data_IF_519337652136
#
_entry.id   IF_519337652136
#
_cell.length_a   1.000
_cell.length_b   1.000
_cell.length_c   1.000
_cell.angle_alpha   90.00
_cell.angle_beta   90.00
_cell.angle_gamma   90.00
#
_symmetry.space_group_name_H-M   'P 1'
#
loop_
_entity.id
_entity.type
_entity.pdbx_description
1 polymer ?
#
# COMPACT_ATOMS: atom_id res chain seq x y z
N UNK A 1 7.80 21.77 6.79
CA UNK A 1 8.70 21.96 7.54
C UNK A 1 8.49 21.00 8.97
N UNK A 2 8.74 20.81 9.84
CA UNK A 2 8.88 20.22 11.00
C UNK A 2 8.09 18.96 10.72
N UNK A 3 7.90 18.63 9.53
CA UNK A 3 7.10 16.67 9.97
C UNK A 3 8.23 16.17 10.11
N UNK A 4 7.96 14.96 10.87
CA UNK A 4 8.93 14.32 11.05
C UNK A 4 8.11 12.39 10.59
N UNK A 5 9.31 12.41 9.65
CA UNK A 5 8.81 11.32 8.58
C UNK A 5 8.99 9.61 9.57
N UNK A 6 8.97 10.11 10.70
CA UNK A 6 8.95 8.73 11.32
C UNK A 6 6.95 8.24 11.71
N UNK A 7 6.57 8.84 11.75
CA UNK A 7 5.13 9.48 11.85
C UNK A 7 4.11 8.75 10.88
N UNK A 8 4.60 7.90 10.08
CA UNK A 8 3.39 8.22 8.52
C UNK A 8 1.87 7.59 9.42
N UNK A 9 1.17 8.06 8.64
CA UNK A 9 -0.24 7.62 8.96
C UNK A 9 -0.27 5.84 9.09
N UNK A 10 -0.54 5.59 10.24
CA UNK A 10 -0.89 4.21 10.22
C UNK A 10 -1.95 3.45 10.79
N UNK A 11 -2.50 2.49 10.26
CA UNK A 11 -3.96 1.47 10.33
C UNK A 11 -3.90 0.45 10.73
N UNK A 12 -3.84 -0.33 11.44
CA UNK A 12 -3.81 -1.47 12.33
C UNK A 12 -4.39 -2.86 12.26
N UNK A 13 -4.18 -3.44 11.69
CA UNK A 13 -4.78 -4.45 11.72
C UNK A 13 -4.85 -5.63 12.50
N UNK A 14 -5.50 -7.00 12.48
CA UNK A 14 -4.68 -7.95 13.19
C UNK A 14 -4.12 -8.94 12.28
N UNK A 15 -4.11 -8.61 11.09
CA UNK A 15 -3.13 -10.05 10.25
C UNK A 15 -1.82 -9.57 10.38
N UNK A 16 -1.07 -10.03 9.46
CA UNK A 16 0.40 -9.77 9.32
C UNK A 16 0.78 -9.62 7.89
N UNK A 17 -0.43 -8.94 6.91
CA UNK A 17 0.10 -8.15 6.32
C UNK A 17 0.15 -6.83 6.08
N UNK A 18 0.95 -5.86 5.41
CA UNK A 18 1.07 -4.55 5.64
C UNK A 18 1.17 -4.08 4.03
N UNK A 19 0.20 -3.09 4.28
CA UNK A 19 -0.05 -2.55 2.66
C UNK A 19 0.59 -0.81 2.76
N UNK A 20 1.88 -0.69 1.86
CA UNK A 20 2.46 0.59 1.94
C UNK A 20 2.53 1.45 0.75
N UNK A 21 1.78 2.98 1.40
CA UNK A 21 1.60 3.69 0.01
C UNK A 21 2.09 4.98 0.51
N UNK A 22 1.78 6.31 -0.67
CA UNK A 22 2.63 7.51 -0.43
C UNK A 22 1.76 8.13 0.45
N UNK A 23 0.21 8.26 0.14
CA UNK A 23 -0.69 9.03 1.10
C UNK A 23 -1.46 8.09 1.90
N UNK A 24 -2.20 9.29 3.06
CA UNK A 24 -2.70 8.98 3.32
C UNK A 24 -3.80 7.98 2.84
N UNK A 25 -4.77 9.14 2.26
CA UNK A 25 -5.83 8.84 1.27
C UNK A 25 -5.68 7.59 0.56
N UNK A 26 -4.30 7.41 -0.30
CA UNK A 26 -4.30 5.92 -0.83
C UNK A 26 -4.48 5.21 -0.11
N UNK A 27 -4.31 4.66 0.81
CA UNK A 27 -4.39 3.96 2.54
C UNK A 27 -5.54 3.58 2.77
N UNK A 28 -6.54 4.76 2.75
CA UNK A 28 -7.94 4.16 2.76
C UNK A 28 -8.40 3.91 1.83
N UNK A 29 -8.08 4.61 0.71
CA UNK A 29 -8.74 3.90 -0.13
C UNK A 29 -8.29 2.70 -0.88
N UNK A 30 -7.29 1.78 -0.38
CA UNK A 30 -7.01 0.67 -0.90
C UNK A 30 -8.10 -0.14 0.18
N UNK A 31 -8.12 0.22 1.75
CA UNK A 31 -8.81 -0.48 2.38
C UNK A 31 -10.79 -0.27 1.92
N UNK A 32 -10.99 0.54 1.07
CA UNK A 32 -12.17 0.76 0.97
C UNK A 32 -12.67 -0.55 -0.58
N UNK A 33 -11.59 -0.30 -1.10
CA UNK A 33 -11.33 -1.00 -2.46
C UNK A 33 -11.55 -2.51 -1.97
N UNK A 34 -10.67 -3.15 -0.45
CA UNK A 34 -10.79 -4.41 -0.33
C UNK A 34 -12.05 -4.57 0.10
N UNK A 35 -13.11 -3.79 0.82
CA UNK A 35 -13.87 -4.31 1.25
C UNK A 35 -14.91 -4.04 0.01
N UNK A 36 -15.02 -3.49 -0.84
CA UNK A 36 -15.71 -3.92 -1.93
C UNK A 36 -15.47 -4.97 -2.76
N UNK A 37 -14.60 -5.46 -2.52
CA UNK A 37 -14.22 -7.20 -3.49
C UNK A 37 -14.36 -8.30 -2.70
N UNK A 38 -14.68 -7.68 -1.07
CA UNK A 38 -15.39 -9.02 0.00
C UNK A 38 -13.85 -8.98 0.50
N UNK A 39 -13.27 -8.64 0.57
CA UNK A 39 -12.05 -9.02 1.29
C UNK A 39 -12.33 -8.60 2.93
N UNK A 40 -11.34 -9.08 3.84
CA UNK A 40 -11.84 -8.37 5.36
C UNK A 40 -10.53 -7.49 5.40
N UNK A 41 -10.67 -6.61 5.22
CA UNK A 41 -9.95 -5.31 5.18
C UNK A 41 -9.31 -5.16 6.62
N UNK A 42 -10.10 -5.45 7.55
CA UNK A 42 -9.98 -4.93 8.55
C UNK A 42 -8.75 -5.91 9.34
N UNK A 43 -8.21 -6.86 8.77
CA UNK A 43 -7.05 -7.45 9.29
C UNK A 43 -5.59 -7.14 8.80
N UNK A 44 -5.91 -6.91 7.88
CA UNK A 44 -4.68 -6.05 6.36
C UNK A 44 -4.38 -4.43 7.59
N UNK A 45 -2.97 -4.30 7.31
CA UNK A 45 -2.43 -2.96 7.60
C UNK A 45 -1.77 -2.18 7.38
N UNK A 46 -2.37 -1.20 7.30
CA UNK A 46 -1.77 0.26 6.65
C UNK A 46 -1.18 0.98 6.90
N UNK A 47 -0.04 1.17 5.86
CA UNK A 47 0.80 2.87 6.21
C UNK A 47 1.27 3.53 4.88
N UNK A 48 1.04 4.59 5.49
CA UNK A 48 1.32 5.63 4.69
C UNK A 48 2.55 6.21 5.02
N UNK A 49 3.61 6.71 4.13
CA UNK A 49 4.57 6.97 3.81
C UNK A 49 4.76 8.37 4.39
N UNK A 50 3.99 9.45 3.79
CA UNK A 50 3.94 10.70 4.08
C UNK A 50 4.63 11.71 2.94
N UNK A 51 4.55 10.42 1.50
CA UNK A 51 5.99 11.08 0.64
C UNK A 51 7.42 10.02 0.89
N UNK A 52 8.08 9.92 -0.55
CA UNK A 52 9.22 8.95 -0.84
C UNK A 52 9.85 9.55 -1.51
N UNK A 53 11.05 9.72 -1.72
CA UNK A 53 12.16 9.93 -2.42
C UNK A 53 12.81 9.13 -3.33
N UNK A 54 12.51 8.66 -4.57
CA UNK A 54 12.91 7.66 -5.25
C UNK A 54 14.64 7.73 -4.91
N UNK A 55 15.28 8.66 -4.64
CA UNK A 55 17.03 8.65 -4.39
C UNK A 55 17.46 8.30 -2.95
N UNK A 56 16.74 8.23 -2.36
CA UNK A 56 16.81 7.98 -0.79
C UNK A 56 17.43 6.45 -0.64
N UNK A 57 18.76 5.74 -0.07
CA UNK A 57 19.51 4.92 0.41
C UNK A 57 18.76 3.71 1.31
N UNK A 58 17.87 4.69 1.81
CA UNK A 58 17.78 4.15 3.26
C UNK A 58 15.88 4.26 3.25
N UNK A 59 15.61 2.74 3.88
CA UNK A 59 14.23 2.77 3.89
C UNK A 59 13.70 3.70 4.56
N UNK A 60 12.26 4.37 4.01
CA UNK A 60 11.60 5.33 4.75
C UNK A 60 11.65 4.99 6.47
N UNK A 61 12.02 6.00 7.29
CA UNK A 61 11.50 5.72 8.63
C UNK A 61 10.27 5.05 9.56
N UNK A 62 9.58 5.95 8.70
CA UNK A 62 7.75 5.46 9.02
C UNK A 62 8.10 3.84 8.80
N UNK A 63 8.55 3.08 7.39
CA UNK A 63 8.58 2.00 7.34
C UNK A 63 9.47 1.12 8.23
N UNK A 64 10.48 1.47 8.28
CA UNK A 64 11.67 0.80 9.10
C UNK A 64 10.98 0.98 10.52
N UNK A 65 10.15 1.64 11.01
CA UNK A 65 10.14 1.91 12.58
C UNK A 65 8.57 0.80 12.35
N UNK A 66 8.05 1.30 11.71
CA UNK A 66 6.82 -0.07 11.51
C UNK A 66 7.09 -1.41 11.58
N UNK A 67 8.03 -1.67 10.51
CA UNK A 67 8.70 -2.98 10.52
C UNK A 67 9.61 -4.33 11.84
N UNK A 68 10.33 -2.65 12.13
CA UNK A 68 10.86 -3.23 13.68
C UNK A 68 9.86 -2.77 14.86
N UNK A 69 8.73 -2.56 15.27
CA UNK A 69 7.64 -2.50 16.22
C UNK A 69 6.63 -3.60 15.92
N UNK A 70 6.91 -4.32 14.55
CA UNK A 70 5.32 -5.16 14.77
C UNK A 70 5.96 -6.47 13.53
N UNK A 71 5.82 -7.32 13.76
CA UNK A 71 5.69 -8.77 12.85
C UNK A 71 4.99 -8.39 11.81
N UNK A 72 5.47 -8.75 10.66
CA UNK A 72 4.38 -9.20 9.12
C UNK A 72 5.01 -10.12 8.48
N UNK A 73 4.14 -10.92 8.03
CA UNK A 73 4.69 -11.47 7.05
C UNK A 73 4.97 -11.47 5.63
N UNK A 74 3.88 -9.99 5.20
CA UNK A 74 3.78 -9.86 3.62
C UNK A 74 3.47 -8.44 3.93
N UNK A 75 4.20 -7.67 3.12
CA UNK A 75 4.49 -6.67 2.59
C UNK A 75 4.47 -6.37 1.33
N UNK A 76 3.30 -5.12 0.85
CA UNK A 76 2.65 -5.08 0.01
C UNK A 76 3.07 -3.35 -0.43
N UNK A 77 3.79 -2.97 -1.84
CA UNK A 77 4.04 -2.27 -1.90
C UNK A 77 2.98 -1.53 -2.78
N UNK A 78 2.48 -0.55 -2.68
CA UNK A 78 1.19 -0.01 -3.59
C UNK A 78 1.84 1.55 -3.65
N UNK A 79 2.34 1.89 -4.49
CA UNK A 79 2.86 3.32 -4.69
C UNK A 79 1.75 3.43 -5.94
N UNK A 80 1.97 4.72 -6.16
CA UNK A 80 1.24 5.33 -7.66
C UNK A 80 1.64 5.16 -8.98
N UNK A 81 1.12 5.04 -10.10
CA UNK A 81 1.45 4.44 -11.06
C UNK A 81 2.15 5.44 -12.14
N UNK A 82 3.04 5.89 -11.65
CA UNK A 82 4.01 7.01 -12.31
C UNK A 82 5.25 6.27 -12.39
N UNK A 83 6.15 7.40 -12.89
CA UNK A 83 7.80 7.23 -12.86
C UNK A 83 8.49 6.99 -11.43
N UNK A 84 7.88 7.99 -10.47
CA UNK A 84 9.02 8.44 -9.25
C UNK A 84 8.13 7.57 -8.59
N UNK A 85 7.01 6.77 -8.61
CA UNK A 85 6.49 5.73 -7.86
C UNK A 85 6.88 4.36 -7.74
N UNK A 86 7.08 3.91 -9.59
CA UNK A 86 7.33 2.78 -9.49
C UNK A 86 9.29 2.77 -9.52
N UNK A 87 9.59 3.95 -9.32
CA UNK A 87 11.16 3.91 -8.93
C UNK A 87 11.30 3.32 -7.18
N UNK A 88 10.54 4.15 -6.82
CA UNK A 88 10.37 4.37 -5.12
C UNK A 88 9.92 2.79 -4.86
N UNK A 89 9.33 1.89 -5.44
CA UNK A 89 8.97 1.00 -5.17
C UNK A 89 9.97 -0.48 -5.48
N UNK A 90 10.91 -0.20 -6.46
CA UNK A 90 11.66 -0.84 -6.56
C UNK A 90 12.66 -0.97 -5.52
N UNK A 91 13.24 0.14 -5.27
CA UNK A 91 13.91 0.83 -4.60
C UNK A 91 13.76 -0.27 -3.61
N UNK A 92 12.81 -0.06 -2.61
CA UNK A 92 11.96 -0.14 -1.06
C UNK A 92 12.15 -1.76 -1.21
N UNK A 93 11.50 -2.52 -2.19
CA UNK A 93 11.55 -3.81 -2.71
C UNK A 93 12.90 -4.50 -2.59
N UNK A 94 13.65 -4.16 -3.52
CA UNK A 94 15.08 -4.28 -2.76
C UNK A 94 15.74 -4.36 -1.53
N UNK A 95 15.65 -3.24 -0.93
CA UNK A 95 16.11 -2.87 0.30
C UNK A 95 15.10 -4.13 1.05
N UNK A 96 13.80 -4.56 1.38
CA UNK A 96 13.49 -5.14 2.04
C UNK A 96 13.80 -6.70 1.97
N UNK A 97 14.27 -7.03 0.47
CA UNK A 97 14.62 -8.43 0.23
C UNK A 97 15.96 -8.63 0.67
N UNK A 98 16.65 -7.33 0.84
CA UNK A 98 18.11 -8.00 1.32
C UNK A 98 17.95 -7.92 2.81
N UNK A 99 17.30 -6.91 3.79
CA UNK A 99 16.87 -6.97 5.16
C UNK A 99 16.03 -7.94 5.57
N UNK A 100 15.52 -8.21 4.99
CA UNK A 100 14.50 -9.52 5.44
C UNK A 100 14.37 -10.68 4.63
N UNK A 101 15.64 -11.36 4.30
CA UNK A 101 15.56 -12.22 3.00
C UNK A 101 14.61 -13.40 3.46
N UNK A 102 14.63 -13.55 4.32
CA UNK A 102 13.71 -14.93 4.90
C UNK A 102 12.34 -15.16 5.11
N UNK A 103 11.83 -14.49 6.02
CA UNK A 103 11.10 -14.72 6.68
C UNK A 103 9.67 -13.46 6.07
N UNK A 104 10.42 -12.36 5.19
CA UNK A 104 8.96 -11.64 4.69
C UNK A 104 8.54 -11.68 3.10
N UNK A 105 7.50 -11.90 3.02
CA UNK A 105 7.27 -11.67 1.79
C UNK A 105 7.27 -9.91 1.30
N UNK A 106 7.51 -9.91 0.02
CA UNK A 106 7.62 -8.77 -0.32
C UNK A 106 7.09 -8.44 -1.63
N UNK A 107 5.81 -7.84 -2.19
CA UNK A 107 4.88 -7.45 -3.07
C UNK A 107 4.60 -6.16 -3.77
N UNK A 108 4.99 -5.97 -5.03
CA UNK A 108 4.17 -4.91 -5.61
C UNK A 108 2.81 -5.10 -5.84
N UNK A 109 1.85 -3.73 -5.72
CA UNK A 109 0.70 -3.66 -6.23
C UNK A 109 0.37 -2.12 -7.35
N UNK A 110 0.08 -2.41 -8.54
CA UNK A 110 0.65 -0.99 -8.98
C UNK A 110 -1.18 -0.33 -9.65
N UNK A 111 -1.96 0.46 -8.86
CA UNK A 111 -2.73 0.87 -9.32
C UNK A 111 -3.58 0.78 -10.78
N UNK A 112 -4.54 0.61 -11.12
CA UNK A 112 -5.23 0.76 -12.51
C UNK A 112 -4.79 1.88 -13.27
N UNK A 113 -5.63 3.03 -12.68
CA UNK A 113 -5.04 4.26 -12.81
C UNK A 113 -3.95 4.93 -12.20
N UNK A 114 -3.94 6.32 -12.17
CA UNK A 114 -2.62 7.00 -11.51
C UNK A 114 -2.20 6.93 -10.14
N UNK A 115 -3.50 6.75 -9.25
CA UNK A 115 -3.75 5.84 -7.85
C UNK A 115 -4.52 5.28 -7.97
N UNK A 116 -4.40 5.06 -6.08
CA UNK A 116 -5.54 4.21 -5.11
C UNK A 116 -6.58 4.62 -5.18
N UNK A 117 -6.36 6.18 -5.10
CA UNK A 117 -7.79 6.94 -4.80
C UNK A 117 -8.49 7.35 -5.86
N UNK A 118 -7.96 7.51 -7.13
CA UNK A 118 -8.41 7.17 -8.18
C UNK A 118 -9.17 6.35 -8.88
N UNK A 119 -8.55 5.40 -8.34
CA UNK A 119 -9.13 3.57 -8.93
C UNK A 119 -10.11 3.61 -8.49
N UNK A 120 -10.31 4.01 -7.07
CA UNK A 120 -11.69 4.10 -5.71
C UNK A 120 -13.36 4.85 -6.59
N UNK A 121 -12.27 5.94 -7.53
CA UNK A 121 -13.68 7.26 -7.48
C UNK A 121 -13.94 6.32 -9.29
N UNK A 122 -13.06 5.70 -9.84
CA UNK A 122 -13.27 5.01 -11.02
C UNK A 122 -14.49 3.56 -10.38
N UNK A 123 -14.21 2.71 -9.46
CA UNK A 123 -14.85 1.83 -9.31
C UNK A 123 -16.24 2.59 -8.66
N UNK A 124 -16.56 3.58 -8.25
CA UNK A 124 -17.88 4.07 -7.44
C UNK A 124 -18.49 4.57 -8.63
N UNK A 125 -18.15 5.35 -9.81
CA UNK A 125 -18.74 5.41 -10.89
C UNK A 125 -19.37 4.51 -11.42
N UNK A 126 -18.48 3.55 -11.95
CA UNK A 126 -18.89 2.18 -12.41
C UNK A 126 -20.30 1.44 -11.42
N UNK A 127 -19.92 1.25 -10.37
CA UNK A 127 -20.77 1.03 -9.50
C UNK A 127 -21.98 1.78 -10.06
N UNK A 128 -21.94 2.98 -10.00
CA UNK A 128 -23.50 3.32 -9.95
C UNK A 128 -24.29 3.30 -11.57
N UNK A 129 -23.17 3.13 -12.00
CA UNK A 129 -23.83 3.32 -13.79
C UNK A 129 -24.10 1.69 -14.18
N UNK A 130 -23.21 0.22 -13.37
CA UNK A 130 -23.77 -0.65 -14.04
C UNK A 130 -24.27 -1.56 -12.56
N UNK A 131 -25.31 -1.61 -12.69
CA UNK A 131 -26.26 -2.03 -11.72
C UNK A 131 -25.61 -4.09 -11.41
N UNK A 132 -25.01 -4.41 -12.80
CA UNK A 132 -24.99 -5.84 -12.14
C UNK A 132 -23.62 -5.65 -12.14
N UNK A 133 -23.17 -6.87 -11.46
CA UNK A 133 -21.93 -7.09 -11.04
C UNK A 133 -21.27 -8.07 -11.23
N UNK A 134 -20.67 -8.27 -11.45
CA UNK A 134 -20.08 -9.50 -11.52
C UNK A 134 -19.30 -9.64 -11.01
N UNK A 135 -18.26 -10.65 -10.59
CA UNK A 135 -17.24 -10.84 -10.25
C UNK A 135 -16.07 -9.98 -10.88
N UNK A 136 -15.55 -9.50 -10.28
CA UNK A 136 -14.27 -9.18 -10.84
C UNK A 136 -13.01 -9.33 -9.83
N UNK A 137 -11.54 -9.92 -10.29
CA UNK A 137 -10.73 -9.77 -9.64
C UNK A 137 -10.16 -8.58 -9.22
N UNK A 138 -9.68 -8.63 -7.73
CA UNK A 138 -9.23 -7.33 -7.61
C UNK A 138 -7.85 -7.01 -7.95
N UNK A 139 -7.42 -6.05 -8.36
CA UNK A 139 -5.87 -5.72 -8.05
C UNK A 139 -5.00 -5.80 -6.84
N UNK A 140 -5.85 -5.78 -5.60
CA UNK A 140 -5.53 -6.21 -4.32
C UNK A 140 -5.65 -7.24 -3.68
N UNK A 141 -5.73 -8.22 -4.43
CA UNK A 141 -6.38 -9.50 -3.70
C UNK A 141 -4.56 -10.31 -3.47
N UNK A 142 -4.06 -10.07 -4.15
CA UNK A 142 -2.93 -10.98 -4.28
C UNK A 142 -1.59 -10.23 -3.45
#
# INVERSE_FOLDING_TARGET
>A
TGSDKSYGFFLRGSGKTLFVCEAAIDALSIATLRKFDGLDWKKDNYLALGGVTASERKLPVALERTLNNFSFKRVVLCFDNDAAGQTAARRIFTMLRQQFPENLEVRTCVPEVKDFNDQLCVKLQNGKNSPSRGTRESTLSR
#
